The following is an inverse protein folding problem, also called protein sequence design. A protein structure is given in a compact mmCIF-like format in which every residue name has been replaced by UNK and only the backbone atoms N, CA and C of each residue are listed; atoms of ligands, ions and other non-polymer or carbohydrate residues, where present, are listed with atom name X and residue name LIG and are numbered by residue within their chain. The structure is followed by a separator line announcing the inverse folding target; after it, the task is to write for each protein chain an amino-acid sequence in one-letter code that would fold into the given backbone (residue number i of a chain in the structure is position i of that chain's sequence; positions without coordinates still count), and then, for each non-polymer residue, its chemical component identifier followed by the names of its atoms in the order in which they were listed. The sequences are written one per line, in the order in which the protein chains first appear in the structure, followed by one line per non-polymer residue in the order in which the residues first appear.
data_IF_691330052245
#
_entry.id   IF_691330052245
#
_cell.length_a   1.000
_cell.length_b   1.000
_cell.length_c   1.000
_cell.angle_alpha   90.00
_cell.angle_beta   90.00
_cell.angle_gamma   90.00
#
_symmetry.space_group_name_H-M   'P 1'
#
loop_
_entity.id
_entity.type
_entity.pdbx_description
1 polymer ?
#
# COMPACT_ATOMS: atom_id res chain seq x y z
N UNK A 1 -50.95 32.09 1.14
CA UNK A 1 -49.60 31.09 0.82
C UNK A 1 -49.84 29.66 0.42
N UNK A 2 -49.31 29.32 -0.94
CA UNK A 2 -49.52 27.78 -0.83
C UNK A 2 -48.25 27.70 -0.85
N UNK A 3 -48.18 26.49 0.17
CA UNK A 3 -46.95 25.51 0.49
C UNK A 3 -46.22 25.05 -0.68
N UNK A 4 -44.80 25.11 -0.66
CA UNK A 4 -44.14 24.82 -1.71
C UNK A 4 -44.03 23.53 -0.98
N UNK A 5 -44.64 22.16 -1.84
CA UNK A 5 -43.68 20.81 -1.84
C UNK A 5 -42.55 20.58 -2.50
N UNK A 6 -41.58 20.41 -1.57
CA UNK A 6 -39.98 19.40 -1.93
C UNK A 6 -40.83 18.66 -2.82
N UNK A 7 -40.44 18.19 -3.98
CA UNK A 7 -40.19 16.66 -4.17
C UNK A 7 -38.48 16.20 -4.38
N UNK A 8 -38.34 15.45 -3.07
CA UNK A 8 -37.46 15.19 -2.81
C UNK A 8 -37.22 13.57 -4.11
N UNK A 9 -36.60 13.87 -4.69
CA UNK A 9 -35.99 12.76 -5.37
C UNK A 9 -35.14 11.58 -4.76
N UNK A 10 -35.31 10.45 -5.09
CA UNK A 10 -34.79 9.29 -4.63
C UNK A 10 -33.24 9.38 -4.57
N UNK A 11 -32.55 8.86 -3.22
CA UNK A 11 -31.35 9.13 -3.45
C UNK A 11 -30.68 8.00 -4.27
N UNK A 12 -29.63 8.45 -4.95
CA UNK A 12 -29.05 7.66 -6.15
C UNK A 12 -27.95 6.41 -5.11
N UNK A 13 -27.51 7.24 -4.24
CA UNK A 13 -26.55 6.37 -3.50
C UNK A 13 -26.84 5.37 -2.06
N UNK A 14 -28.39 5.66 -2.04
CA UNK A 14 -29.62 4.52 -1.41
C UNK A 14 -29.00 3.08 -1.76
N UNK A 15 -28.57 2.05 -0.57
CA UNK A 15 -28.00 0.98 -0.80
C UNK A 15 -29.30 -0.21 -1.22
N UNK A 16 -29.36 -0.31 -1.99
CA UNK A 16 -30.73 -1.08 -2.05
C UNK A 16 -31.01 -2.60 -3.04
N UNK A 17 -31.83 -3.36 -3.22
CA UNK A 17 -32.06 -4.58 -4.22
C UNK A 17 -32.32 -4.49 -5.46
N UNK A 18 -31.71 -5.07 -6.28
CA UNK A 18 -31.70 -4.97 -8.18
C UNK A 18 -33.14 -4.97 -8.42
N UNK A 19 -34.14 -3.96 -8.78
CA UNK A 19 -34.85 -3.69 -9.93
C UNK A 19 -35.04 -3.35 -10.97
N UNK A 20 -36.01 -3.78 -11.58
CA UNK A 20 -35.72 -3.40 -13.03
C UNK A 20 -36.35 -1.47 -13.28
N UNK A 21 -35.21 -0.92 -13.47
CA UNK A 21 -34.68 0.48 -13.27
C UNK A 21 -34.39 1.77 -12.27
N UNK A 22 -33.78 0.31 -11.24
CA UNK A 22 -32.86 1.24 -10.67
C UNK A 22 -31.86 0.77 -10.57
N UNK A 23 -31.18 1.51 -12.12
CA UNK A 23 -29.34 1.29 -12.67
C UNK A 23 -28.91 2.28 -11.52
N UNK A 24 -29.07 2.27 -10.66
CA UNK A 24 -27.90 3.83 -9.89
C UNK A 24 -27.40 3.59 -8.52
N UNK A 25 -27.76 2.60 -7.78
CA UNK A 25 -27.27 2.38 -6.67
C UNK A 25 -25.92 2.48 -6.58
N UNK A 26 -25.31 2.75 -5.54
CA UNK A 26 -24.11 2.45 -5.21
C UNK A 26 -23.92 1.25 -4.06
N UNK A 27 -22.70 0.32 -4.83
CA UNK A 27 -22.40 -0.76 -4.71
C UNK A 27 -20.52 -1.20 -4.39
N UNK A 28 -20.75 -1.01 -2.88
CA UNK A 28 -19.43 -1.71 -2.25
C UNK A 28 -19.68 -3.06 -2.88
N UNK A 29 -18.87 -3.69 -3.68
CA UNK A 29 -18.65 -4.76 -4.00
C UNK A 29 -17.06 -4.83 -3.24
N UNK A 30 -17.83 -6.16 -2.49
CA UNK A 30 -16.96 -6.63 -1.26
C UNK A 30 -16.08 -7.87 -2.54
N UNK A 31 -15.23 -7.66 -3.03
CA UNK A 31 -14.48 -8.31 -4.01
C UNK A 31 -14.07 -9.41 -2.92
N UNK A 32 -14.24 -10.69 -2.66
CA UNK A 32 -13.72 -11.46 -1.62
C UNK A 32 -11.90 -11.85 -1.73
N UNK A 33 -10.91 -10.82 -0.80
CA UNK A 33 -9.84 -10.60 -1.20
C UNK A 33 -9.12 -12.35 -0.42
N UNK A 34 -8.44 -13.20 -0.85
CA UNK A 34 -8.08 -14.41 -1.04
C UNK A 34 -7.63 -14.62 0.17
N UNK A 35 -7.42 -14.99 1.08
CA UNK A 35 -6.82 -15.04 2.78
C UNK A 35 -4.97 -15.19 2.22
N UNK A 36 -4.80 -14.24 2.93
CA UNK A 36 -3.03 -13.95 2.88
C UNK A 36 -2.50 -15.17 3.45
N UNK A 37 -2.56 -16.42 3.01
CA UNK A 37 -2.09 -17.67 3.49
C UNK A 37 -0.45 -17.87 3.73
N UNK A 38 -0.34 -17.07 2.05
CA UNK A 38 1.52 -16.91 2.34
C UNK A 38 2.18 -15.48 1.82
N UNK A 39 2.55 -14.73 2.32
CA UNK A 39 3.37 -13.30 2.14
C UNK A 39 4.32 -14.42 1.20
N UNK A 40 4.05 -13.45 -0.16
CA UNK A 40 5.34 -13.98 -0.80
C UNK A 40 6.64 -13.11 -1.01
N UNK A 41 6.50 -11.60 -0.55
CA UNK A 41 8.00 -10.64 -0.27
C UNK A 41 7.38 -10.27 0.93
N UNK A 42 8.68 -10.53 1.73
CA UNK A 42 9.02 -10.27 3.24
C UNK A 42 10.03 -9.27 3.21
N UNK A 43 9.80 -8.25 3.98
CA UNK A 43 11.19 -7.33 4.56
C UNK A 43 10.76 -6.84 5.58
N UNK A 44 11.79 -7.36 6.76
CA UNK A 44 12.22 -7.63 8.01
C UNK A 44 13.38 -6.84 8.51
N UNK A 45 12.94 -5.78 9.06
CA UNK A 45 13.33 -4.83 9.89
C UNK A 45 13.85 -4.84 11.64
N UNK A 46 15.21 -4.99 11.84
CA UNK A 46 15.48 -4.86 13.41
C UNK A 46 15.23 -3.18 13.85
N UNK A 47 14.07 -3.42 14.97
CA UNK A 47 14.14 -2.57 15.60
C UNK A 47 15.30 -2.10 16.63
N UNK A 48 15.21 -0.55 16.90
CA UNK A 48 16.34 -0.69 18.70
C UNK A 48 15.23 -1.26 19.59
N UNK A 49 16.05 -1.39 20.60
CA UNK A 49 15.17 -1.55 21.88
C UNK A 49 13.96 -0.60 22.86
N UNK A 50 14.18 1.08 22.57
CA UNK A 50 13.56 1.85 22.28
C UNK A 50 12.34 1.93 21.75
N UNK A 51 11.77 0.93 20.47
CA UNK A 51 10.46 1.11 19.94
C UNK A 51 10.46 -0.56 20.06
N UNK A 52 10.52 -1.26 21.13
CA UNK A 52 10.39 -2.37 21.32
C UNK A 52 8.86 -2.84 21.39
N UNK A 53 7.88 -1.68 21.92
CA UNK A 53 6.77 -1.52 21.65
C UNK A 53 6.11 -1.76 20.53
N UNK A 54 6.07 -1.54 18.99
CA UNK A 54 6.20 -1.31 18.15
C UNK A 54 7.11 -2.72 17.67
N UNK A 55 7.27 -3.70 18.22
CA UNK A 55 8.12 -5.00 17.60
C UNK A 55 7.27 -5.89 17.84
N UNK A 56 7.74 -6.85 17.02
CA UNK A 56 7.08 -8.48 17.26
C UNK A 56 8.55 -9.10 18.54
N UNK A 57 7.78 -10.00 18.89
CA UNK A 57 8.63 -10.97 19.85
C UNK A 57 10.07 -11.26 19.87
N UNK A 58 10.66 -10.90 18.98
CA UNK A 58 12.03 -11.39 18.30
C UNK A 58 12.60 -9.98 18.04
N UNK A 59 12.40 -8.46 18.33
CA UNK A 59 12.64 -7.49 18.01
C UNK A 59 12.71 -6.53 16.70
N UNK A 60 12.20 -7.64 15.82
CA UNK A 60 11.99 -6.81 14.11
C UNK A 60 10.26 -6.48 14.70
N UNK A 61 10.51 -6.09 13.14
CA UNK A 61 8.98 -5.45 12.83
C UNK A 61 9.24 -6.65 11.21
N UNK A 62 7.69 -7.44 10.75
CA UNK A 62 8.15 -7.84 9.05
C UNK A 62 6.73 -7.31 8.93
N UNK A 63 7.42 -6.79 7.27
CA UNK A 63 6.37 -6.44 6.49
C UNK A 63 6.37 -7.16 5.33
N UNK A 64 4.65 -7.88 5.09
CA UNK A 64 4.86 -9.46 4.44
C UNK A 64 3.52 -9.05 3.35
N UNK A 65 4.03 -9.35 2.40
CA UNK A 65 2.96 -8.94 1.43
C UNK A 65 2.72 -10.02 -0.54
N UNK A 66 2.02 -9.77 -0.97
CA UNK A 66 1.81 -10.49 -2.04
C UNK A 66 2.84 -9.95 -3.43
N UNK A 67 3.06 -8.74 -3.34
CA UNK A 67 4.15 -8.45 -3.66
C UNK A 67 4.74 -7.36 -3.26
N UNK A 68 5.77 -6.14 -4.08
CA UNK A 68 6.67 -5.37 -3.05
C UNK A 68 5.99 -4.34 -3.11
N UNK A 69 4.88 -3.83 -3.85
CA UNK A 69 4.23 -2.69 -3.61
C UNK A 69 3.52 -2.69 -2.14
N UNK A 70 2.90 -3.60 -1.86
CA UNK A 70 2.67 -3.67 -0.51
C UNK A 70 3.63 -3.63 0.14
N UNK A 71 4.94 -4.17 0.70
CA UNK A 71 5.50 -3.73 1.78
C UNK A 71 6.39 -2.46 1.89
N UNK A 72 6.76 -1.91 0.38
CA UNK A 72 7.18 -0.92 0.37
C UNK A 72 6.41 0.25 0.82
N UNK A 73 5.31 0.15 0.50
CA UNK A 73 4.32 0.97 0.98
C UNK A 73 3.84 1.04 2.38
N UNK A 74 3.66 -0.43 2.48
CA UNK A 74 3.81 -0.24 4.47
C UNK A 74 5.00 -0.22 4.95
N UNK A 75 6.08 -0.06 4.91
CA UNK A 75 7.48 0.15 5.25
C UNK A 75 7.13 1.73 5.24
N UNK A 76 7.42 2.38 3.96
CA UNK A 76 7.31 3.87 3.60
C UNK A 76 6.40 4.61 4.91
N UNK A 77 4.88 4.12 5.28
CA UNK A 77 3.80 4.41 6.22
C UNK A 77 4.21 4.25 7.27
N UNK A 78 5.22 3.33 7.74
CA UNK A 78 5.38 2.94 8.94
C UNK A 78 6.97 4.28 9.52
N UNK A 79 8.32 4.33 8.73
CA UNK A 79 8.73 4.86 8.45
C UNK A 79 8.42 6.31 8.90
N UNK A 80 7.68 6.90 7.72
CA UNK A 80 7.31 8.35 8.10
C UNK A 80 6.16 8.40 9.80
N UNK A 81 5.23 7.57 10.15
CA UNK A 81 4.66 7.58 11.26
C UNK A 81 5.60 7.50 12.73
N UNK A 82 6.89 6.75 12.75
CA UNK A 82 7.36 6.47 13.78
C UNK A 82 9.37 6.44 13.94
N UNK A 83 9.66 6.26 12.95
CA UNK A 83 10.86 6.75 12.62
C UNK A 83 11.35 8.31 11.91
N UNK A 84 10.96 9.07 11.09
CA UNK A 84 11.45 10.42 10.65
C UNK A 84 10.06 10.67 9.57
N UNK A 85 9.07 11.56 9.86
CA UNK A 85 8.55 12.37 9.17
C UNK A 85 9.11 12.74 7.95
N UNK A 86 10.21 13.06 7.46
CA UNK A 86 10.66 13.06 6.28
C UNK A 86 11.27 12.27 5.16
N UNK A 87 10.63 11.01 5.12
CA UNK A 87 11.10 9.84 4.35
C UNK A 87 11.33 10.50 2.75
N UNK A 88 11.81 9.43 1.89
CA UNK A 88 11.65 9.72 0.81
C UNK A 88 10.75 9.81 -0.42
N UNK A 89 10.87 10.01 -1.65
CA UNK A 89 9.50 9.88 -2.23
C UNK A 89 8.61 8.58 -2.74
N UNK A 90 7.67 8.36 -2.69
CA UNK A 90 6.85 7.62 -3.06
C UNK A 90 7.45 6.01 -3.91
N UNK A 91 7.66 4.88 -3.42
CA UNK A 91 8.79 3.81 -3.99
C UNK A 91 8.70 4.16 -5.62
N UNK A 92 7.71 4.48 -6.41
CA UNK A 92 7.45 4.44 -7.36
C UNK A 92 5.74 4.95 -8.07
N UNK A 93 5.26 5.57 -9.09
CA UNK A 93 4.07 5.46 -9.74
C UNK A 93 4.38 5.95 -11.17
N UNK A 94 3.17 5.31 -11.64
CA UNK A 94 2.81 5.76 -13.06
C UNK A 94 2.28 7.25 -13.80
N UNK A 95 2.83 7.56 -14.44
CA UNK A 95 2.32 8.86 -14.88
C UNK A 95 2.73 9.03 -16.34
N UNK A 96 1.76 9.43 -17.49
CA UNK A 96 1.77 9.77 -18.79
C UNK A 96 2.44 8.34 -19.56
N UNK A 97 2.01 7.30 -19.16
CA UNK A 97 2.59 5.66 -19.71
C UNK A 97 3.59 5.04 -19.02
N UNK A 98 4.45 6.57 -18.31
CA UNK A 98 5.94 5.85 -17.77
C UNK A 98 6.11 5.97 -16.59
N UNK A 99 6.72 4.83 -16.03
CA UNK A 99 7.12 4.65 -14.57
C UNK A 99 8.47 5.39 -14.09
N UNK A 100 7.52 6.11 -13.11
CA UNK A 100 8.45 7.04 -11.91
C UNK A 100 9.21 6.54 -10.26
N UNK A 101 10.37 6.09 -10.62
CA UNK A 101 11.03 5.73 -9.08
C UNK A 101 11.40 6.87 -8.50
N UNK A 102 11.49 6.15 -7.03
CA UNK A 102 11.88 7.23 -5.84
C UNK A 102 13.06 7.83 -6.36
N UNK A 103 14.40 7.50 -6.91
CA UNK A 103 15.93 7.53 -7.28
C UNK A 103 15.54 8.73 -8.48
N UNK A 104 14.42 9.06 -8.66
CA UNK A 104 13.91 9.91 -10.15
C UNK A 104 14.50 9.08 -11.31
N UNK A 105 14.93 7.89 -11.17
CA UNK A 105 14.59 7.16 -12.74
C UNK A 105 13.73 7.18 -13.75
N UNK A 106 13.28 6.89 -14.48
CA UNK A 106 12.23 6.63 -15.30
C UNK A 106 11.97 5.30 -16.10
N UNK A 107 11.34 4.71 -16.37
CA UNK A 107 11.29 3.07 -17.02
C UNK A 107 10.18 2.85 -18.10
N UNK A 108 9.87 2.17 -19.09
CA UNK A 108 8.60 1.82 -19.36
C UNK A 108 7.94 1.29 -18.82
N UNK A 109 9.10 -0.12 -18.48
CA UNK A 109 8.10 -1.42 -18.05
C UNK A 109 8.52 -1.28 -15.99
N UNK A 110 7.90 -1.55 -15.41
CA UNK A 110 7.76 -2.07 -13.87
C UNK A 110 9.20 -2.56 -13.53
N UNK A 111 9.68 -2.07 -12.79
CA UNK A 111 11.13 -2.51 -12.43
C UNK A 111 10.53 -3.48 -11.30
N UNK A 112 9.66 -3.86 -10.74
CA UNK A 112 9.56 -4.97 -9.65
C UNK A 112 9.10 -5.82 -10.45
N UNK A 113 8.89 -6.15 -11.78
CA UNK A 113 8.25 -7.02 -12.61
C UNK A 113 9.57 -7.77 -12.79
N UNK A 114 10.70 -7.19 -12.61
CA UNK A 114 12.69 -7.96 -13.32
C UNK A 114 12.76 -8.84 -11.84
N UNK A 115 13.75 -9.11 -12.21
CA UNK A 115 14.46 -10.19 -11.16
C UNK A 115 15.67 -9.36 -10.22
N UNK A 116 15.65 -8.41 -10.42
CA UNK A 116 16.17 -6.75 -9.65
C UNK A 116 15.70 -6.45 -8.99
N UNK A 117 14.10 -6.79 -8.95
CA UNK A 117 12.67 -5.82 -7.84
C UNK A 117 13.05 -6.24 -6.31
N UNK A 118 13.78 -7.34 -5.69
CA UNK A 118 14.13 -7.18 -4.61
C UNK A 118 15.40 -6.33 -4.23
N UNK A 119 16.78 -6.28 -4.64
CA UNK A 119 17.87 -5.48 -4.79
C UNK A 119 17.18 -3.36 -5.03
N UNK A 120 16.50 -3.46 -5.65
CA UNK A 120 15.66 -2.16 -5.77
C UNK A 120 15.17 -2.02 -4.90
N UNK A 121 14.70 -2.74 -3.90
CA UNK A 121 13.42 -2.73 -3.00
C UNK A 121 14.64 -2.29 -1.75
N UNK A 122 15.40 -2.97 -1.42
CA UNK A 122 16.53 -2.92 -0.30
C UNK A 122 17.06 -1.81 -0.82
N UNK A 123 17.42 -1.41 -1.37
CA UNK A 123 18.05 0.71 -1.82
C UNK A 123 17.05 1.52 -1.22
N UNK A 124 16.15 1.21 -1.53
CA UNK A 124 14.81 1.96 -0.99
C UNK A 124 14.52 1.77 0.66
N UNK A 125 14.66 0.98 1.49
CA UNK A 125 14.35 0.50 2.36
C UNK A 125 15.35 0.85 3.60
N UNK A 126 16.82 0.75 2.54
CA UNK A 126 17.69 1.47 3.40
C UNK A 126 18.12 3.21 3.51
N UNK A 127 17.22 3.75 2.49
CA UNK A 127 16.76 5.68 2.58
C UNK A 127 15.86 5.60 3.82
N UNK A 128 14.63 4.64 4.24
CA UNK A 128 13.47 4.48 5.21
C UNK A 128 14.24 4.30 6.07
N UNK A 129 15.35 3.18 6.35
CA UNK A 129 15.94 3.01 7.81
C UNK A 129 17.19 3.02 7.87
N UNK A 130 17.86 4.23 8.02
CA UNK A 130 19.35 3.90 7.64
C UNK A 130 19.97 3.53 8.41
N UNK A 131 19.71 2.78 10.01
CA UNK A 131 20.49 2.78 11.01
C UNK A 131 20.01 1.54 11.65
N UNK A 132 18.93 0.75 10.28
CA UNK A 132 18.65 -0.39 10.93
C UNK A 132 18.60 -1.64 10.31
N UNK A 133 18.87 -2.43 10.58
CA UNK A 133 19.05 -4.23 9.34
C UNK A 133 17.81 -4.32 9.17
N UNK A 134 18.07 -4.38 8.00
CA UNK A 134 16.88 -5.01 7.08
C UNK A 134 17.46 -5.75 6.10
N UNK A 135 16.08 -7.18 6.37
CA UNK A 135 16.46 -8.69 5.48
C UNK A 135 15.32 -8.59 4.70
N UNK A 136 15.50 -9.18 3.25
CA UNK A 136 14.44 -9.32 2.31
C UNK A 136 14.19 -10.58 1.84
N UNK A 137 13.11 -11.36 2.09
CA UNK A 137 13.06 -12.24 1.62
C UNK A 137 11.92 -12.62 -0.15
N UNK A 138 12.26 -12.74 -0.72
CA UNK A 138 11.08 -13.01 -1.77
C UNK A 138 10.92 -14.66 -2.45
N UNK A 139 10.12 -14.79 -2.69
CA UNK A 139 9.38 -16.57 -2.40
C UNK A 139 8.31 -16.52 -4.17
N UNK A 140 8.83 -15.17 -5.07
CA UNK A 140 7.57 -15.05 -6.21
C UNK A 140 8.42 -15.96 -7.26
#
# INVERSE_FOLDING_TARGET
MTRTEWIVHPNRSETGPDEPGQNGHFRSVTRPRPPISISKCLATVKLPRKMSDLADADGAITFGGTDWWFVVGAARMFARTHVNPDVPPPFGFKRSGQWLWWDNTTTEESILDGPDAAEYVREYLAQLFPNFSVTLTDTR
#
